data_IF_148182685599
#
_entry.id   IF_148182685599
#
_cell.length_a   1.000
_cell.length_b   1.000
_cell.length_c   1.000
_cell.angle_alpha   90.00
_cell.angle_beta   90.00
_cell.angle_gamma   90.00
#
_symmetry.space_group_name_H-M   'P 1'
#
loop_
_entity.id
_entity.type
_entity.pdbx_description
1 polymer ?
#
# COMPACT_ATOMS: atom_id res chain seq x y z
N UNK A 1 -34.16 22.58 -28.90
CA UNK A 1 -33.99 22.27 -27.96
C UNK A 1 -32.82 21.41 -27.61
N UNK A 2 -31.88 22.04 -26.53
CA UNK A 2 -30.78 21.49 -26.59
C UNK A 2 -30.49 21.38 -24.84
N UNK A 3 -30.65 20.42 -24.55
CA UNK A 3 -30.66 20.03 -23.11
C UNK A 3 -29.09 19.43 -22.74
N UNK A 4 -28.51 19.75 -23.37
CA UNK A 4 -26.69 18.97 -23.05
C UNK A 4 -26.52 19.77 -21.72
N UNK A 5 -27.07 20.09 -21.14
CA UNK A 5 -26.43 20.90 -19.79
C UNK A 5 -26.77 19.73 -18.19
N UNK A 6 -27.24 19.04 -18.54
CA UNK A 6 -26.78 17.73 -17.47
C UNK A 6 -25.81 16.68 -17.50
N UNK A 7 -24.36 17.39 -18.14
CA UNK A 7 -22.98 16.77 -17.46
C UNK A 7 -22.83 17.39 -16.24
N UNK A 8 -23.60 17.07 -15.18
CA UNK A 8 -23.33 17.37 -13.59
C UNK A 8 -21.50 16.34 -13.93
N UNK A 9 -20.37 16.95 -13.77
CA UNK A 9 -19.62 16.09 -14.02
C UNK A 9 -18.63 16.43 -12.34
N UNK A 10 -19.66 15.12 -11.90
CA UNK A 10 -19.90 15.45 -9.88
C UNK A 10 -18.20 15.19 -9.56
N UNK A 11 -18.01 16.58 -9.15
CA UNK A 11 -16.19 17.12 -8.73
C UNK A 11 -16.18 16.00 -7.88
N UNK A 12 -16.82 15.50 -6.85
CA UNK A 12 -16.94 14.47 -6.11
C UNK A 12 -16.37 13.41 -6.18
N UNK A 13 -17.17 12.92 -7.22
CA UNK A 13 -16.25 11.62 -8.21
C UNK A 13 -14.95 11.21 -8.06
N UNK A 14 -14.54 12.44 -8.82
CA UNK A 14 -12.73 12.54 -9.06
C UNK A 14 -12.16 12.45 -7.47
N UNK A 15 -12.44 13.41 -6.35
CA UNK A 15 -12.11 13.67 -4.91
C UNK A 15 -12.08 11.93 -4.62
N UNK A 16 -13.24 11.29 -4.33
CA UNK A 16 -13.48 9.82 -4.23
C UNK A 16 -12.26 8.87 -4.51
N UNK A 17 -12.56 8.62 -6.14
CA UNK A 17 -11.48 7.72 -6.97
C UNK A 17 -9.92 8.19 -6.66
N UNK A 18 -9.35 9.92 -6.33
CA UNK A 18 -8.34 9.64 -6.13
C UNK A 18 -7.47 9.31 -4.49
N UNK A 19 -8.60 9.69 -3.89
CA UNK A 19 -8.87 9.19 -2.05
C UNK A 19 -8.82 7.29 -2.18
N UNK A 20 -9.45 6.57 -3.26
CA UNK A 20 -8.79 5.50 -3.15
C UNK A 20 -7.76 4.86 -3.72
N UNK A 21 -7.66 5.59 -4.95
CA UNK A 21 -5.86 5.42 -4.98
C UNK A 21 -4.96 5.65 -4.39
N UNK A 22 -4.53 6.31 -3.82
CA UNK A 22 -3.77 6.86 -2.60
C UNK A 22 -4.07 5.89 -1.02
N UNK A 23 -5.34 5.71 -0.93
CA UNK A 23 -5.16 4.33 -0.13
C UNK A 23 -5.37 3.32 -0.40
N UNK A 24 -5.19 2.89 -1.91
CA UNK A 24 -4.66 1.26 -2.47
C UNK A 24 -3.03 1.34 -2.07
N UNK A 25 -2.02 2.42 -2.53
CA UNK A 25 -0.89 2.35 -2.26
C UNK A 25 -0.28 2.61 -0.89
N UNK A 26 -1.09 2.87 0.10
CA UNK A 26 -0.90 2.93 1.52
C UNK A 26 -1.07 1.91 1.87
N UNK A 27 -2.27 0.76 1.89
CA UNK A 27 -2.40 -0.33 2.54
C UNK A 27 -1.68 -1.07 1.69
N UNK A 28 -0.79 -0.97 0.42
CA UNK A 28 0.38 -1.53 0.13
C UNK A 28 1.59 -1.73 0.53
N UNK A 29 1.74 -0.54 1.04
CA UNK A 29 2.87 0.20 1.90
C UNK A 29 2.90 -0.28 3.12
N UNK A 30 1.73 -0.07 4.33
CA UNK A 30 1.67 -0.51 5.16
C UNK A 30 1.41 -2.08 5.71
N UNK A 31 1.01 -2.51 4.98
CA UNK A 31 1.31 -4.07 4.69
C UNK A 31 2.81 -4.46 4.73
N UNK A 32 3.58 -3.58 3.70
CA UNK A 32 5.47 -3.83 3.74
C UNK A 32 5.67 -3.80 4.81
N UNK A 33 5.32 -2.50 5.77
CA UNK A 33 5.83 -2.36 6.78
C UNK A 33 5.66 -2.94 7.96
N UNK A 34 4.51 -3.52 7.92
CA UNK A 34 4.06 -4.18 9.19
C UNK A 34 5.05 -5.73 8.96
N UNK A 35 5.27 -6.11 7.84
CA UNK A 35 6.41 -7.48 7.66
C UNK A 35 7.80 -6.70 7.92
N UNK A 36 8.27 -5.91 7.70
CA UNK A 36 8.98 -5.16 8.41
C UNK A 36 9.29 -5.06 10.24
N UNK A 37 8.31 -4.54 10.65
CA UNK A 37 8.02 -4.62 11.80
C UNK A 37 7.86 -5.82 12.72
N UNK A 38 7.48 -6.93 12.05
CA UNK A 38 7.34 -7.94 12.55
C UNK A 38 8.73 -9.09 12.07
N UNK A 39 9.64 -8.90 11.13
CA UNK A 39 10.29 -9.40 10.78
C UNK A 39 11.70 -8.60 11.67
N UNK A 40 11.64 -6.96 12.13
CA UNK A 40 12.51 -6.59 12.68
C UNK A 40 12.31 -6.48 14.63
N UNK A 41 11.29 -7.25 14.49
CA UNK A 41 11.04 -7.36 16.09
C UNK A 41 11.21 -9.35 16.54
N UNK A 42 11.69 -9.92 15.44
CA UNK A 42 11.80 -11.15 14.60
C UNK A 42 13.54 -10.74 15.24
N UNK A 43 14.45 -11.50 16.10
CA UNK A 43 15.54 -11.64 16.12
C UNK A 43 16.42 -12.60 15.11
N UNK A 44 17.55 -11.96 14.67
CA UNK A 44 18.46 -12.73 13.92
C UNK A 44 18.70 -13.80 13.88
N UNK A 45 18.42 -14.70 15.18
CA UNK A 45 18.30 -16.20 15.82
C UNK A 45 16.78 -16.83 14.66
N UNK A 46 16.02 -16.04 14.84
CA UNK A 46 14.89 -16.29 14.49
C UNK A 46 14.47 -16.08 12.56
N UNK A 47 15.25 -14.96 12.10
CA UNK A 47 15.34 -15.25 10.40
C UNK A 47 16.02 -16.01 10.29
N UNK A 48 17.37 -16.67 11.11
CA UNK A 48 18.14 -17.79 10.67
C UNK A 48 17.38 -19.11 10.80
N UNK A 49 16.31 -19.26 11.63
CA UNK A 49 15.85 -20.68 11.64
C UNK A 49 14.64 -20.85 11.05
N UNK A 50 13.95 -19.97 10.41
CA UNK A 50 12.93 -19.97 8.87
C UNK A 50 13.75 -19.70 7.70
N UNK A 51 14.95 -19.64 7.55
CA UNK A 51 16.17 -19.73 6.51
C UNK A 51 16.04 -18.71 5.68
N UNK A 52 16.12 -17.42 6.77
CA UNK A 52 15.92 -15.99 5.68
C UNK A 52 17.34 -15.24 6.50
N UNK A 53 17.98 -14.58 5.30
CA UNK A 53 19.38 -13.69 5.49
C UNK A 53 18.56 -12.38 5.64
N UNK A 54 18.95 -11.72 6.28
CA UNK A 54 18.97 -10.10 6.74
C UNK A 54 19.20 -9.29 5.38
N UNK A 55 20.14 -9.84 4.19
CA UNK A 55 20.62 -9.71 3.11
C UNK A 55 19.19 -9.72 2.26
N UNK A 56 18.50 -10.66 2.11
CA UNK A 56 17.27 -10.69 1.33
C UNK A 56 15.81 -9.61 2.05
N UNK A 57 16.14 -9.63 2.97
CA UNK A 57 14.74 -8.92 3.16
C UNK A 57 15.61 -7.26 2.82
N UNK A 58 16.56 -6.89 2.36
CA UNK A 58 17.10 -5.54 2.36
C UNK A 58 16.93 -5.25 0.12
N UNK A 59 17.19 -6.94 0.05
CA UNK A 59 17.03 -6.72 -1.69
C UNK A 59 15.44 -6.72 -2.23
N UNK A 60 14.77 -7.59 -1.38
CA UNK A 60 13.61 -7.65 -1.70
C UNK A 60 12.23 -6.80 -1.43
N UNK A 61 12.45 -5.39 -0.55
CA UNK A 61 11.52 -4.89 -0.33
C UNK A 61 12.23 -3.44 -0.08
#
# INVERSE_FOLDING_TARGET
MEYEENRSAKPFAVSLSLFRFIWHHFRRWQCRRETRMILCRLSDSALKDIGLKRSDINKRF
#
